data_IF_285034007326
#
_entry.id   IF_285034007326
#
_cell.length_a   1.000
_cell.length_b   1.000
_cell.length_c   1.000
_cell.angle_alpha   90.00
_cell.angle_beta   90.00
_cell.angle_gamma   90.00
#
_symmetry.space_group_name_H-M   'P 1'
#
loop_
_entity.id
_entity.type
_entity.pdbx_description
1 polymer ?
#
# COMPACT_ATOMS: atom_id res chain seq x y z
N UNK A 1 15.55 -34.42 -6.27
CA UNK A 1 15.90 -33.28 -6.90
C UNK A 1 14.87 -32.11 -6.69
N UNK A 2 14.51 -31.34 -5.88
CA UNK A 2 13.88 -29.80 -5.50
C UNK A 2 14.20 -28.94 -6.76
N UNK A 3 12.73 -28.89 -7.41
CA UNK A 3 12.66 -28.00 -8.46
C UNK A 3 12.94 -26.38 -7.70
N UNK A 4 14.07 -26.44 -8.72
CA UNK A 4 14.41 -24.49 -7.88
C UNK A 4 12.97 -23.70 -8.77
N UNK A 5 12.02 -23.35 -8.18
CA UNK A 5 11.37 -22.72 -7.90
C UNK A 5 11.86 -21.42 -8.47
N UNK A 6 11.43 -20.94 -9.98
CA UNK A 6 12.53 -19.71 -10.46
C UNK A 6 12.09 -18.64 -10.09
N UNK A 7 13.71 -17.94 -9.09
CA UNK A 7 13.48 -16.78 -8.47
C UNK A 7 12.63 -15.63 -9.42
N UNK A 8 11.40 -15.32 -8.95
CA UNK A 8 10.57 -14.51 -9.33
C UNK A 8 10.82 -12.98 -8.99
N UNK A 9 12.37 -12.96 -9.03
CA UNK A 9 12.50 -11.10 -8.52
C UNK A 9 12.78 -10.45 -9.65
N UNK A 10 12.62 -10.81 -10.96
CA UNK A 10 12.47 -9.85 -12.11
C UNK A 10 10.95 -9.47 -12.29
N UNK A 11 10.45 -9.82 -12.27
CA UNK A 11 9.07 -10.13 -13.01
C UNK A 11 7.90 -9.14 -12.38
N UNK A 12 7.61 -8.89 -11.23
CA UNK A 12 7.21 -7.88 -10.20
C UNK A 12 6.42 -6.66 -11.51
N UNK A 13 5.25 -6.59 -11.05
CA UNK A 13 5.20 -5.18 -11.35
C UNK A 13 5.11 -3.78 -10.98
N UNK A 14 6.12 -3.01 -11.22
CA UNK A 14 5.99 -1.62 -10.34
C UNK A 14 4.84 -1.35 -10.06
N UNK A 15 4.75 -0.28 -8.50
CA UNK A 15 3.94 0.69 -8.41
C UNK A 15 3.03 1.26 -9.54
N UNK A 16 3.74 1.73 -10.35
CA UNK A 16 3.26 2.93 -11.62
C UNK A 16 2.75 1.54 -12.65
N UNK A 17 3.10 0.96 -12.93
CA UNK A 17 2.50 -0.17 -14.22
C UNK A 17 1.44 -0.69 -13.33
N UNK A 18 0.89 -0.92 -12.04
CA UNK A 18 -0.30 -1.16 -11.41
C UNK A 18 -1.44 0.24 -11.51
N UNK A 19 -0.78 1.08 -11.11
CA UNK A 19 -1.47 2.53 -11.27
C UNK A 19 -2.15 2.70 -12.48
N UNK A 20 -1.59 2.11 -14.00
CA UNK A 20 -1.66 2.53 -15.22
C UNK A 20 -2.90 1.15 -15.24
N UNK A 21 -3.18 0.40 -14.61
CA UNK A 21 -3.93 -0.18 -15.15
C UNK A 21 -5.60 0.12 -14.21
N UNK A 22 -5.29 1.17 -13.58
CA UNK A 22 -6.55 1.47 -12.34
C UNK A 22 -7.53 2.62 -13.03
N UNK A 23 -8.29 2.83 -13.42
CA UNK A 23 -9.11 4.01 -13.69
C UNK A 23 -9.12 5.02 -13.11
N UNK A 24 -8.24 6.54 -13.85
CA UNK A 24 -7.76 7.52 -13.34
C UNK A 24 -9.14 7.92 -12.06
N UNK A 25 -8.88 8.49 -11.41
CA UNK A 25 -10.13 9.07 -10.08
C UNK A 25 -10.64 7.38 -9.20
N UNK A 26 -10.08 6.32 -9.20
CA UNK A 26 -10.35 5.08 -8.56
C UNK A 26 -9.68 5.20 -7.26
N UNK A 27 -8.52 5.84 -7.20
CA UNK A 27 -7.91 5.65 -5.91
C UNK A 27 -6.90 7.17 -5.82
N UNK A 28 -6.83 7.56 -4.39
CA UNK A 28 -5.83 8.80 -4.52
C UNK A 28 -4.50 7.95 -3.59
N UNK A 29 -3.10 8.04 -4.23
CA UNK A 29 -2.40 7.39 -3.91
C UNK A 29 -1.30 8.66 -3.13
N UNK A 30 -1.40 8.56 -1.91
CA UNK A 30 -1.06 9.97 -0.64
C UNK A 30 0.49 10.06 -0.88
N UNK A 31 1.49 9.38 -1.23
CA UNK A 31 3.08 8.81 -1.03
C UNK A 31 3.30 7.39 -1.63
N UNK A 32 4.15 7.32 -2.21
CA UNK A 32 5.26 6.07 -2.71
C UNK A 32 6.23 6.56 -2.07
N UNK A 33 6.75 6.62 -0.79
CA UNK A 33 8.06 6.15 0.01
C UNK A 33 9.08 6.20 -0.19
N UNK A 34 9.12 5.03 -1.38
CA UNK A 34 10.05 4.79 -2.21
C UNK A 34 10.08 4.88 -4.00
N UNK A 35 9.20 5.60 -3.92
CA UNK A 35 9.09 6.28 -5.60
C UNK A 35 8.26 5.06 -6.16
N UNK A 36 7.52 5.45 -7.12
CA UNK A 36 6.79 4.94 -8.23
C UNK A 36 7.10 3.14 -9.09
N UNK A 37 8.28 2.92 -8.78
CA UNK A 37 9.31 2.28 -9.92
C UNK A 37 9.69 0.96 -9.16
N UNK A 38 9.00 0.74 -7.93
CA UNK A 38 9.48 -0.12 -6.64
C UNK A 38 8.51 -1.40 -7.23
N UNK A 39 9.19 -2.56 -7.50
CA UNK A 39 8.50 -3.85 -7.62
C UNK A 39 7.39 -3.91 -6.27
N UNK A 40 6.07 -4.07 -6.29
CA UNK A 40 5.02 -4.31 -5.86
C UNK A 40 5.09 -6.04 -5.17
N UNK A 41 5.40 -6.27 -3.76
CA UNK A 41 4.99 -7.61 -3.32
C UNK A 41 3.41 -8.35 -3.46
N UNK A 42 2.99 -7.19 -2.41
CA UNK A 42 1.45 -7.50 -2.71
C UNK A 42 0.45 -6.57 -1.74
N UNK A 43 -0.79 -6.53 -1.70
CA UNK A 43 -1.32 -5.19 -0.75
C UNK A 43 -2.16 -5.99 0.44
N UNK A 44 -2.54 -4.95 1.52
CA UNK A 44 -2.85 -5.26 2.38
C UNK A 44 -3.35 -4.02 2.88
N UNK A 45 -4.68 -4.66 3.29
CA UNK A 45 -5.94 -3.59 3.98
C UNK A 45 -5.56 -3.42 5.30
N UNK A 46 -5.43 -1.86 5.70
CA UNK A 46 -5.31 -1.17 6.85
C UNK A 46 -6.11 -0.72 7.81
N UNK A 47 -6.85 -1.00 8.64
CA UNK A 47 -8.29 -0.71 9.54
C UNK A 47 -7.44 -0.11 10.45
N UNK A 48 -7.88 1.00 10.75
CA UNK A 48 -7.51 1.74 12.77
C UNK A 48 -7.85 1.03 13.25
N UNK A 49 -8.78 0.24 13.09
CA UNK A 49 -9.83 -0.41 14.39
C UNK A 49 -9.16 -1.23 14.83
N UNK A 50 -8.32 -2.58 14.12
CA UNK A 50 -7.84 -3.89 14.29
C UNK A 50 -6.24 -3.34 14.94
N UNK A 51 -5.98 -4.27 16.41
CA UNK A 51 -4.33 -4.37 16.22
C UNK A 51 -3.40 -4.56 15.57
N UNK A 52 -2.39 -4.04 15.59
CA UNK A 52 -1.48 -3.62 15.04
C UNK A 52 0.00 -4.57 15.29
N UNK A 53 -0.56 -5.36 13.86
CA UNK A 53 0.25 -6.81 13.89
C UNK A 53 1.54 -6.28 13.20
N UNK A 54 2.51 -5.78 14.12
CA UNK A 54 3.91 -5.19 13.31
C UNK A 54 4.79 -6.29 12.34
N UNK A 55 4.34 -7.32 11.95
CA UNK A 55 4.62 -8.33 11.05
C UNK A 55 4.18 -8.27 10.04
N UNK A 56 2.77 -7.97 9.81
CA UNK A 56 1.95 -7.65 8.93
C UNK A 56 2.69 -6.38 8.23
N UNK A 57 3.22 -5.54 8.76
CA UNK A 57 3.51 -4.41 8.27
C UNK A 57 5.37 -4.25 7.11
N UNK A 58 6.06 -5.57 8.15
CA UNK A 58 7.12 -5.83 8.28
C UNK A 58 7.86 -6.10 6.85
N UNK A 59 6.57 -6.24 5.87
CA UNK A 59 7.28 -7.06 4.30
C UNK A 59 6.99 -5.57 3.53
N UNK A 60 8.26 -5.86 3.20
CA UNK A 60 8.68 -4.49 1.98
C UNK A 60 7.99 -4.65 0.68
N UNK A 61 7.74 -3.51 0.05
CA UNK A 61 6.92 -3.37 -1.37
C UNK A 61 5.54 -3.74 -0.93
N UNK A 62 4.73 -3.35 -0.30
CA UNK A 62 3.50 -3.40 0.12
C UNK A 62 3.39 -2.31 -0.54
N UNK A 63 1.46 -2.43 -1.31
CA UNK A 63 0.69 -1.60 -0.82
C UNK A 63 -0.15 -1.65 0.27
N UNK A 64 -0.24 -0.35 1.04
CA UNK A 64 -1.49 -0.28 2.12
C UNK A 64 -2.46 0.33 1.30
N UNK A 65 -3.95 -0.10 1.83
CA UNK A 65 -4.67 0.16 1.22
C UNK A 65 -5.60 0.68 2.74
N UNK A 66 -5.21 1.98 3.17
CA UNK A 66 -6.03 2.39 4.37
C UNK A 66 -7.43 2.63 4.42
N UNK A 67 -8.21 1.87 4.53
CA UNK A 67 -9.89 2.16 4.49
C UNK A 67 -10.62 2.74 5.99
N UNK A 68 -10.71 4.00 5.40
CA UNK A 68 -11.53 5.03 6.25
C UNK A 68 -10.66 6.60 7.20
N UNK A 69 -10.06 5.77 6.86
CA UNK A 69 -8.83 6.61 7.40
C UNK A 69 -9.11 7.93 6.37
N UNK A 70 -9.18 9.20 6.88
CA UNK A 70 -9.53 10.53 5.99
C UNK A 70 -7.65 10.84 6.20
N UNK A 71 -7.50 11.31 4.42
CA UNK A 71 -5.81 11.71 4.16
C UNK A 71 -5.95 13.55 4.89
N UNK A 72 -6.66 14.17 5.44
CA UNK A 72 -6.80 14.95 6.46
C UNK A 72 -6.73 15.28 8.07
N UNK A 73 -7.15 13.37 8.35
CA UNK A 73 -7.00 13.36 9.71
C UNK A 73 -5.17 13.16 10.15
N UNK A 74 -5.47 13.20 11.71
CA UNK A 74 -4.32 13.31 12.62
C UNK A 74 -3.50 11.26 12.61
N UNK A 75 -4.66 10.70 12.26
CA UNK A 75 -4.15 9.27 12.41
C UNK A 75 -3.91 8.80 11.29
N UNK A 76 -4.27 9.74 9.24
CA UNK A 76 -2.99 9.37 8.27
C UNK A 76 -1.19 9.66 8.86
N UNK A 77 -1.02 10.30 9.61
CA UNK A 77 0.14 10.63 9.98
C UNK A 77 0.80 9.63 10.26
N UNK A 78 -0.19 8.89 11.24
CA UNK A 78 0.84 7.22 12.43
C UNK A 78 0.55 6.29 10.97
N UNK A 79 -0.38 6.04 9.74
CA UNK A 79 -0.28 5.29 8.97
C UNK A 79 0.92 5.57 7.95
N UNK A 80 0.89 6.86 7.61
CA UNK A 80 2.35 6.87 6.66
C UNK A 80 3.66 6.87 7.64
N UNK A 81 4.22 7.33 8.81
CA UNK A 81 5.04 7.15 9.62
C UNK A 81 5.52 5.12 9.51
N UNK A 82 4.12 4.47 9.81
CA UNK A 82 4.42 3.08 9.58
C UNK A 82 4.74 2.68 8.27
N UNK A 83 3.92 3.38 7.50
CA UNK A 83 4.50 2.55 5.94
C UNK A 83 5.65 3.03 5.32
N UNK A 84 6.58 4.62 5.85
CA UNK A 84 7.66 4.50 5.60
C UNK A 84 8.79 3.44 6.86
N UNK A 85 8.34 3.59 7.32
CA UNK A 85 9.25 2.33 8.73
C UNK A 85 9.27 1.15 7.77
N UNK A 86 8.34 0.31 7.18
CA UNK A 86 8.05 -0.79 6.57
C UNK A 86 8.48 -0.95 5.38
N UNK A 87 8.90 -0.14 5.00
CA UNK A 87 9.36 0.08 3.08
C UNK A 87 8.34 -0.03 2.28
N UNK A 88 6.83 0.35 2.58
CA UNK A 88 5.67 0.49 1.85
C UNK A 88 6.26 0.49 0.42
N UNK A 89 5.57 -0.04 -0.42
CA UNK A 89 5.46 0.79 -1.91
C UNK A 89 4.74 2.07 -2.18
N UNK A 90 3.10 1.71 -1.53
CA UNK A 90 2.62 3.11 -1.31
C UNK A 90 1.41 2.91 -0.34
N UNK A 91 0.75 4.29 -0.11
CA UNK A 91 0.04 4.22 0.81
C UNK A 91 -1.23 4.78 0.34
N UNK A 92 -2.49 3.81 -0.19
CA UNK A 92 -3.41 4.25 -0.47
C UNK A 92 -4.42 4.76 0.10
N UNK A 93 -5.02 6.32 0.30
CA UNK A 93 -6.20 5.87 1.26
C UNK A 93 -7.64 6.13 -0.12
N UNK A 94 -8.60 5.50 0.73
CA UNK A 94 -9.97 5.86 0.23
C UNK A 94 -10.37 7.60 0.11
N UNK A 95 -10.37 8.04 -0.47
CA UNK A 95 -11.43 9.44 -0.95
C UNK A 95 -12.51 9.27 0.01
N UNK A 96 -13.07 9.64 0.93
CA UNK A 96 -14.08 9.67 1.32
C UNK A 96 -15.35 9.94 0.49
N UNK A 97 -15.90 9.32 -0.09
CA UNK A 97 -17.25 9.37 -0.42
C UNK A 97 -17.98 9.73 0.87
N UNK A 98 -18.72 10.70 1.68
CA UNK A 98 -19.82 10.57 2.00
C UNK A 98 -20.29 10.00 1.55
N UNK A 99 -21.03 8.56 2.73
CA UNK A 99 -21.92 7.54 2.48
C UNK A 99 -22.94 8.60 2.68
N UNK A 100 -24.32 7.81 2.07
CA UNK A 100 -25.52 8.10 1.94
C UNK A 100 -25.68 8.60 3.21
N UNK A 101 -26.77 9.72 3.79
CA UNK A 101 -26.86 10.18 4.91
C UNK A 101 -28.12 9.32 4.87
#
# INVERSE_FOLDING_TARGET
MAAREPDRRDGRPSLEQILRLIAPGMLDVVVAPRGSGVPVADVVLYDPGEERDDGTWAASGLILLAVGVDAASPEAVDVLRGAERAGAAAVVLRRGARGPR
#
